data_IF_515730907218
#
_entry.id   IF_515730907218
#
_cell.length_a   1.000
_cell.length_b   1.000
_cell.length_c   1.000
_cell.angle_alpha   90.00
_cell.angle_beta   90.00
_cell.angle_gamma   90.00
#
_symmetry.space_group_name_H-M   'P 1'
#
loop_
_entity.id
_entity.type
_entity.pdbx_description
1 polymer ?
#
# COMPACT_ATOMS: atom_id res chain seq x y z
N UNK A 1 -12.26 4.38 29.45
CA UNK A 1 -12.53 2.89 29.50
C UNK A 1 -11.41 2.39 29.08
N UNK A 2 -10.36 1.83 29.27
CA UNK A 2 -9.28 1.13 29.03
C UNK A 2 -9.15 -0.09 28.06
N UNK A 3 -8.96 -0.06 26.67
CA UNK A 3 -9.61 -0.73 25.47
C UNK A 3 -8.68 -2.21 25.99
N UNK A 4 -9.74 -3.17 26.11
CA UNK A 4 -8.43 -4.64 26.31
C UNK A 4 -8.01 -5.23 25.23
N UNK A 5 -8.13 -4.41 23.75
CA UNK A 5 -7.79 -4.78 22.49
C UNK A 5 -6.32 -4.73 22.38
N UNK A 6 -5.69 -3.60 23.38
CA UNK A 6 -4.79 -2.94 23.35
C UNK A 6 -3.85 -3.57 23.62
N UNK A 7 -3.36 -4.71 24.02
CA UNK A 7 -2.83 -5.58 24.74
C UNK A 7 -3.07 -6.89 24.32
N UNK A 8 -3.44 -7.42 23.40
CA UNK A 8 -3.47 -8.59 22.72
C UNK A 8 -2.07 -8.44 21.14
N UNK A 9 -1.47 -7.21 21.03
CA UNK A 9 -0.42 -7.27 20.08
C UNK A 9 0.14 -5.76 20.61
N UNK A 10 1.00 -5.76 21.51
CA UNK A 10 2.04 -5.09 22.29
C UNK A 10 2.71 -4.37 21.03
N UNK A 11 3.00 -4.88 19.97
CA UNK A 11 3.68 -3.97 19.18
C UNK A 11 3.28 -3.82 17.19
N UNK A 12 1.71 -3.92 17.29
CA UNK A 12 0.58 -3.49 16.58
C UNK A 12 0.97 -1.51 16.51
N UNK A 13 1.65 -1.65 15.23
CA UNK A 13 1.99 0.00 15.01
C UNK A 13 3.58 0.18 15.22
N UNK A 14 4.15 -0.21 15.92
CA UNK A 14 5.55 -0.54 16.02
C UNK A 14 6.31 0.07 14.49
N UNK A 15 7.01 0.71 14.21
CA UNK A 15 7.89 0.65 13.23
C UNK A 15 9.22 -0.11 13.45
N UNK A 16 9.01 -1.09 12.95
CA UNK A 16 10.32 -2.22 12.87
C UNK A 16 11.53 -1.90 12.02
N UNK A 17 10.91 -1.50 10.83
CA UNK A 17 12.17 -0.85 9.56
C UNK A 17 12.93 0.13 10.44
N UNK A 18 12.11 1.17 10.96
CA UNK A 18 12.61 2.60 11.02
C UNK A 18 14.09 2.39 12.40
N UNK A 19 13.06 1.63 13.63
CA UNK A 19 13.89 0.91 14.67
C UNK A 19 15.12 0.19 13.81
N UNK A 20 15.18 -0.55 13.35
CA UNK A 20 16.66 -1.64 12.42
C UNK A 20 17.57 -0.05 12.05
N UNK A 21 16.57 0.51 10.83
CA UNK A 21 17.75 0.98 9.96
C UNK A 21 18.50 2.63 11.56
N UNK A 22 17.84 2.97 11.88
CA UNK A 22 18.24 3.53 12.83
C UNK A 22 19.63 2.54 13.99
N UNK A 23 19.36 1.51 14.13
CA UNK A 23 19.72 0.81 15.10
C UNK A 23 21.44 0.63 14.38
N UNK A 24 21.41 0.41 13.52
CA UNK A 24 22.81 0.39 12.47
C UNK A 24 23.82 1.25 12.88
N UNK A 25 23.64 2.56 13.09
CA UNK A 25 24.37 3.64 13.66
C UNK A 25 25.12 3.33 15.15
N UNK A 26 24.16 2.51 16.13
CA UNK A 26 24.80 2.35 17.26
C UNK A 26 26.33 1.63 17.23
N UNK A 27 26.34 1.11 16.48
CA UNK A 27 27.55 0.00 16.24
C UNK A 27 28.95 1.35 16.93
N UNK A 28 28.20 2.39 16.34
CA UNK A 28 29.35 3.63 16.27
C UNK A 28 30.23 3.80 18.33
N UNK A 29 28.83 3.88 19.33
CA UNK A 29 29.51 3.27 20.42
C UNK A 29 30.01 2.86 21.06
N UNK A 30 30.38 1.81 20.10
CA UNK A 30 31.71 0.81 20.51
C UNK A 30 33.02 1.87 20.64
N UNK A 31 33.11 3.02 19.80
CA UNK A 31 34.08 4.04 20.15
C UNK A 31 34.43 4.27 21.47
N UNK A 32 33.44 4.93 22.38
CA UNK A 32 33.59 6.11 23.24
C UNK A 32 33.65 4.55 24.43
N UNK A 33 32.99 3.67 24.02
CA UNK A 33 32.93 2.62 25.05
C UNK A 33 34.25 1.57 25.12
N UNK A 34 34.84 1.70 24.14
CA UNK A 34 36.37 1.27 24.11
C UNK A 34 37.33 1.82 24.52
N UNK A 35 37.12 3.39 24.36
CA UNK A 35 38.26 4.05 25.11
C UNK A 35 37.95 4.23 26.25
N UNK A 36 36.96 4.50 27.12
CA UNK A 36 36.44 4.18 28.66
C UNK A 36 37.04 2.54 29.08
N UNK A 37 36.39 1.51 28.44
CA UNK A 37 36.96 0.56 28.97
C UNK A 37 38.61 -0.05 28.95
N UNK A 38 39.11 0.83 28.04
CA UNK A 38 40.83 0.32 27.65
C UNK A 38 41.61 1.81 28.92
N UNK A 39 41.03 2.56 29.20
CA UNK A 39 41.70 3.57 30.28
C UNK A 39 41.87 2.92 31.83
N UNK A 40 43.03 3.45 32.20
CA UNK A 40 42.74 3.41 33.40
C UNK A 40 42.05 3.49 34.67
N UNK A 41 40.81 4.12 34.58
CA UNK A 41 39.45 4.53 35.25
C UNK A 41 39.15 3.06 35.99
N UNK A 42 38.73 3.38 37.18
CA UNK A 42 37.98 2.76 38.26
C UNK A 42 36.85 1.91 37.69
N UNK A 43 36.69 0.50 38.44
CA UNK A 43 35.94 -0.41 37.57
C UNK A 43 34.41 0.01 37.81
N UNK A 44 33.98 0.66 38.66
CA UNK A 44 32.74 2.04 38.96
C UNK A 44 32.62 2.36 38.11
N UNK A 45 33.38 2.99 37.16
CA UNK A 45 33.41 4.37 36.10
C UNK A 45 33.28 3.71 34.44
N UNK A 46 33.64 2.30 34.79
CA UNK A 46 33.64 1.43 33.39
C UNK A 46 32.19 1.04 33.64
N UNK A 47 31.69 0.18 34.89
CA UNK A 47 30.36 -0.27 34.81
C UNK A 47 29.24 0.74 34.70
N UNK A 48 29.66 2.27 34.77
CA UNK A 48 28.26 3.17 34.53
C UNK A 48 28.73 3.65 33.02
N UNK A 49 29.50 3.18 32.34
CA UNK A 49 30.15 3.93 31.21
C UNK A 49 29.10 2.73 30.31
N UNK A 50 29.46 1.65 30.51
CA UNK A 50 28.67 0.51 29.79
C UNK A 50 27.50 0.54 30.28
N UNK A 51 26.38 1.17 31.51
CA UNK A 51 25.08 0.86 31.76
C UNK A 51 24.63 2.00 31.01
N UNK A 52 25.11 3.20 31.01
CA UNK A 52 24.63 4.59 30.35
C UNK A 52 24.99 4.49 28.77
N UNK A 53 25.58 3.53 28.42
CA UNK A 53 25.69 3.36 26.68
C UNK A 53 24.57 2.40 26.44
N UNK A 54 24.38 1.18 26.65
CA UNK A 54 23.36 0.35 26.82
C UNK A 54 21.89 1.08 26.85
N UNK A 55 22.10 1.92 28.16
CA UNK A 55 20.14 2.72 28.39
C UNK A 55 20.25 3.29 26.55
N UNK A 56 21.19 3.83 26.63
CA UNK A 56 20.88 4.83 25.40
C UNK A 56 20.47 4.14 24.12
N UNK A 57 21.61 3.47 23.42
CA UNK A 57 21.01 2.17 23.01
C UNK A 57 19.75 1.71 22.65
N UNK A 58 19.34 1.00 23.86
CA UNK A 58 18.31 0.86 24.12
C UNK A 58 17.08 1.40 23.68
N UNK A 59 17.08 2.68 24.61
CA UNK A 59 15.95 4.10 24.17
C UNK A 59 16.02 4.45 22.84
N UNK A 60 17.51 5.01 22.61
CA UNK A 60 17.54 5.33 20.93
C UNK A 60 17.08 4.08 19.46
N UNK A 61 17.13 3.34 20.02
CA UNK A 61 16.47 2.09 18.83
C UNK A 61 14.98 2.08 18.98
N UNK A 62 14.50 1.90 20.79
CA UNK A 62 13.05 2.07 20.44
C UNK A 62 12.39 3.42 20.44
N UNK A 63 12.80 4.22 20.59
CA UNK A 63 12.47 5.74 19.82
C UNK A 63 12.17 5.68 18.86
N UNK A 64 13.02 5.42 17.98
CA UNK A 64 12.80 5.22 16.46
C UNK A 64 11.74 4.56 15.88
N UNK A 65 11.33 3.33 16.49
CA UNK A 65 9.64 2.79 16.16
C UNK A 65 9.09 2.88 16.95
N UNK A 66 8.98 3.38 18.00
CA UNK A 66 7.98 3.94 19.23
C UNK A 66 6.94 5.41 18.50
N UNK A 67 8.03 6.10 18.02
CA UNK A 67 7.31 7.70 17.97
C UNK A 67 6.30 7.91 17.74
N UNK A 68 5.53 6.94 16.53
CA UNK A 68 4.36 6.88 15.86
C UNK A 68 3.37 6.05 16.93
N UNK A 69 4.01 5.36 17.81
CA UNK A 69 3.18 4.23 18.61
C UNK A 69 2.55 4.61 19.92
N UNK A 70 3.91 5.01 20.59
CA UNK A 70 4.42 4.67 22.06
C UNK A 70 4.59 6.17 22.85
N UNK A 71 3.92 6.64 23.72
CA UNK A 71 3.08 6.20 24.38
C UNK A 71 1.68 6.43 23.32
N UNK A 72 0.82 5.69 23.88
CA UNK A 72 -0.90 5.94 23.09
C UNK A 72 -1.27 7.14 23.37
N UNK A 73 -1.98 7.82 22.76
CA UNK A 73 -2.95 8.66 23.11
C UNK A 73 -1.97 10.50 22.88
N UNK A 74 -0.82 10.22 22.85
CA UNK A 74 -0.19 11.48 23.00
C UNK A 74 0.14 11.77 21.28
N UNK A 75 0.28 12.95 21.41
CA UNK A 75 0.77 13.78 20.30
C UNK A 75 2.04 13.69 19.95
N UNK A 76 2.34 13.54 18.39
CA UNK A 76 3.52 12.84 18.22
C UNK A 76 5.23 14.21 18.71
N UNK A 77 4.85 15.34 19.08
CA UNK A 77 5.56 16.14 19.73
C UNK A 77 5.97 15.96 20.93
N UNK A 78 4.96 15.97 22.00
CA UNK A 78 5.12 14.97 23.44
C UNK A 78 5.68 14.03 23.20
N UNK A 79 5.53 12.94 22.97
CA UNK A 79 6.43 12.00 22.14
C UNK A 79 8.55 12.26 21.74
N UNK A 80 8.06 13.05 20.99
CA UNK A 80 9.11 13.52 20.62
C UNK A 80 9.87 14.22 21.72
N UNK A 81 9.59 15.25 22.37
CA UNK A 81 10.24 15.73 23.83
C UNK A 81 10.82 14.52 24.74
N UNK A 82 9.68 13.71 25.28
CA UNK A 82 10.29 12.89 26.51
C UNK A 82 11.74 11.75 25.55
N UNK A 83 11.33 11.63 24.46
CA UNK A 83 12.45 10.52 24.16
C UNK A 83 13.52 11.23 23.86
N UNK A 84 13.53 12.80 23.17
CA UNK A 84 14.39 13.54 23.44
C UNK A 84 15.08 14.24 24.41
N UNK A 85 14.37 14.74 25.31
CA UNK A 85 14.72 14.36 26.82
C UNK A 85 15.81 13.40 27.46
N UNK A 86 14.93 12.14 27.63
CA UNK A 86 15.55 10.64 28.00
C UNK A 86 17.24 10.67 27.37
N UNK A 87 16.97 10.96 26.15
CA UNK A 87 18.73 10.70 25.30
C UNK A 87 19.29 11.76 26.02
N UNK A 88 19.14 12.93 26.09
CA UNK A 88 20.00 14.32 26.17
C UNK A 88 20.32 14.39 27.80
N UNK A 89 19.28 13.57 28.61
CA UNK A 89 19.82 13.46 30.05
C UNK A 89 20.71 12.09 30.36
N UNK A 90 20.85 11.62 29.39
CA UNK A 90 21.63 10.08 29.17
C UNK A 90 22.94 10.94 29.20
N UNK A 91 22.99 11.91 27.42
CA UNK A 91 24.85 12.21 26.80
C UNK A 91 24.43 13.09 27.95
N UNK A 92 24.45 14.08 28.98
CA UNK A 92 24.84 14.90 30.29
C UNK A 92 25.76 13.92 30.73
N UNK A 93 24.65 12.60 31.03
CA UNK A 93 24.84 11.93 32.80
C UNK A 93 26.30 11.52 32.15
N UNK A 94 26.67 11.10 31.07
CA UNK A 94 27.68 10.23 30.44
C UNK A 94 28.68 11.28 30.48
N UNK A 95 29.04 12.72 30.21
CA UNK A 95 30.18 13.74 30.36
C UNK A 95 31.21 13.24 31.56
N UNK A 96 30.84 13.51 32.60
CA UNK A 96 31.77 13.17 33.89
C UNK A 96 32.41 11.69 33.87
N UNK A 97 31.56 10.54 33.18
CA UNK A 97 32.41 9.15 32.90
C UNK A 97 32.80 9.10 32.18
N UNK A 98 32.53 9.71 30.80
CA UNK A 98 33.15 9.37 29.49
C UNK A 98 34.43 10.39 29.38
N UNK A 99 34.02 12.02 29.35
CA UNK A 99 35.40 13.43 29.35
C UNK A 99 34.38 13.82 27.67
N UNK A 100 35.68 13.68 27.37
CA UNK A 100 35.65 14.77 25.90
C UNK A 100 35.00 13.45 24.99
N UNK A 101 35.09 11.86 25.04
CA UNK A 101 34.66 11.47 24.20
C UNK A 101 33.14 10.83 24.71
N UNK A 102 32.48 11.53 25.66
CA UNK A 102 31.06 11.82 25.29
C UNK A 102 30.44 12.94 24.19
N UNK A 103 31.26 13.54 23.78
CA UNK A 103 30.62 14.14 22.08
C UNK A 103 29.93 12.86 21.05
N UNK A 104 30.71 11.88 21.28
CA UNK A 104 29.67 10.98 20.52
C UNK A 104 28.49 10.75 20.32
N UNK A 105 27.94 11.30 21.41
CA UNK A 105 26.53 11.27 21.53
C UNK A 105 25.80 12.50 20.63
N UNK A 106 26.45 13.17 20.72
CA UNK A 106 25.95 14.65 19.79
C UNK A 106 25.08 14.21 18.42
N UNK A 107 26.00 13.21 17.92
CA UNK A 107 25.67 13.08 16.56
C UNK A 107 24.45 12.01 16.24
N UNK A 108 24.09 11.42 17.71
CA UNK A 108 22.50 10.69 17.83
C UNK A 108 21.65 11.60 18.65
N UNK A 109 21.99 12.38 19.26
CA UNK A 109 21.12 13.59 19.07
C UNK A 109 20.75 14.34 17.73
N UNK A 110 21.42 15.08 16.95
CA UNK A 110 21.05 15.17 15.60
C UNK A 110 20.65 14.54 15.00
N UNK A 111 20.64 13.24 15.17
CA UNK A 111 20.35 12.03 14.25
C UNK A 111 18.53 12.17 14.45
N UNK A 112 18.31 12.19 16.08
CA UNK A 112 16.90 11.86 16.85
C UNK A 112 16.49 13.54 15.81
N UNK A 113 16.53 14.82 16.03
CA UNK A 113 16.22 15.83 15.82
C UNK A 113 16.38 15.59 14.20
N UNK A 114 17.13 15.07 13.21
CA UNK A 114 17.09 15.25 11.58
C UNK A 114 15.91 14.08 10.85
N UNK A 115 15.70 12.84 12.01
CA UNK A 115 14.46 12.15 11.07
C UNK A 115 13.83 11.86 11.38
N UNK A 116 13.53 12.35 13.24
CA UNK A 116 12.23 12.01 13.77
C UNK A 116 11.60 13.19 14.27
N UNK A 117 12.00 14.85 13.25
CA UNK A 117 11.25 15.87 13.72
C UNK A 117 9.99 16.01 13.09
N UNK A 118 8.84 16.55 14.08
CA UNK A 118 7.50 16.63 13.65
C UNK A 118 7.27 17.96 12.62
N UNK A 119 8.53 18.86 12.63
CA UNK A 119 8.22 20.21 11.66
C UNK A 119 9.80 21.28 11.70
N UNK A 120 9.55 21.97 10.97
CA UNK A 120 11.25 22.29 10.27
C UNK A 120 11.63 23.22 11.53
N UNK A 121 10.65 23.81 12.00
CA UNK A 121 11.11 24.68 13.07
C UNK A 121 11.84 23.93 14.27
N UNK A 122 12.34 22.81 14.39
CA UNK A 122 12.78 22.22 15.77
C UNK A 122 14.58 22.18 14.90
N UNK A 123 14.88 22.85 13.46
CA UNK A 123 15.99 22.37 13.50
C UNK A 123 17.13 23.03 13.74
N UNK A 124 16.77 23.74 14.57
CA UNK A 124 17.69 25.41 14.72
C UNK A 124 18.34 24.77 16.14
N UNK A 125 18.07 23.39 16.91
CA UNK A 125 18.45 22.43 17.52
C UNK A 125 19.13 21.98 17.56
N UNK A 126 19.78 21.79 16.07
CA UNK A 126 20.65 20.98 15.85
C UNK A 126 22.23 22.05 15.78
N UNK A 127 22.20 23.31 15.98
CA UNK A 127 23.64 24.17 15.89
C UNK A 127 23.95 24.47 17.98
N UNK A 128 22.56 24.00 18.11
CA UNK A 128 22.97 24.34 19.56
C UNK A 128 23.12 23.26 20.43
N UNK A 129 22.97 21.84 19.53
CA UNK A 129 23.32 20.67 20.36
C UNK A 129 25.02 20.71 19.95
N UNK A 130 25.60 20.84 18.33
CA UNK A 130 26.39 21.23 17.96
C UNK A 130 27.55 22.25 18.79
N UNK A 131 27.20 22.82 19.33
CA UNK A 131 27.79 24.03 20.23
C UNK A 131 28.14 23.84 21.89
N UNK A 132 26.96 23.03 22.55
CA UNK A 132 27.23 22.03 23.60
C UNK A 132 28.50 21.54 23.51
N UNK A 133 28.19 19.97 22.00
CA UNK A 133 29.32 19.31 22.31
C UNK A 133 30.70 19.69 21.77
N UNK A 134 31.02 21.27 21.05
CA UNK A 134 32.41 21.83 21.32
C UNK A 134 32.83 22.25 22.19
N UNK A 135 31.44 23.33 23.43
CA UNK A 135 31.71 23.37 24.69
C UNK A 135 32.68 21.91 25.90
N UNK A 136 31.78 21.17 25.58
CA UNK A 136 32.55 19.64 26.17
C UNK A 136 34.12 19.63 25.52
N UNK A 137 34.29 19.29 24.26
CA UNK A 137 35.67 19.40 24.14
C UNK A 137 36.50 20.69 24.56
N UNK A 138 36.25 21.72 24.85
CA UNK A 138 37.13 22.83 25.13
C UNK A 138 37.17 22.52 26.41
N UNK A 139 36.16 22.26 27.38
CA UNK A 139 36.39 21.60 29.29
C UNK A 139 37.34 20.64 29.10
N UNK A 140 37.53 19.49 28.25
CA UNK A 140 38.11 18.34 28.62
C UNK A 140 39.28 18.54 27.44
N UNK A 141 39.90 19.59 26.91
CA UNK A 141 41.09 19.69 25.70
C UNK A 141 41.39 18.39 24.74
N UNK A 142 39.88 18.15 24.75
CA UNK A 142 40.23 17.03 23.30
C UNK A 142 39.30 17.83 21.88
N UNK A 143 40.68 18.69 21.33
CA UNK A 143 40.80 18.82 20.29
C UNK A 143 40.62 18.34 18.76
N UNK A 144 41.69 17.53 18.38
CA UNK A 144 41.54 17.19 16.82
C UNK A 144 40.75 15.62 16.57
N UNK A 145 40.79 15.00 17.78
CA UNK A 145 40.65 13.46 17.66
C UNK A 145 39.08 13.45 17.19
N UNK A 146 38.25 14.42 18.59
CA UNK A 146 36.73 14.50 18.10
C UNK A 146 35.60 15.40 17.69
N UNK A 147 36.71 16.48 16.89
CA UNK A 147 36.04 17.47 16.43
C UNK A 147 35.25 17.02 15.00
N UNK A 148 35.86 16.01 14.77
CA UNK A 148 34.66 15.15 13.00
C UNK A 148 33.80 14.79 13.37
N UNK A 149 33.63 13.89 14.94
CA UNK A 149 32.70 13.44 15.34
C UNK A 149 31.24 14.73 15.71
N UNK A 150 31.95 15.75 16.45
CA UNK A 150 31.19 16.95 16.27
C UNK A 150 30.65 17.68 15.58
N UNK A 151 30.96 17.82 14.05
CA UNK A 151 31.08 18.90 13.14
C UNK A 151 30.83 18.27 11.80
N UNK A 152 31.73 17.53 11.55
CA UNK A 152 31.27 16.22 10.19
C UNK A 152 29.81 15.44 10.28
N UNK A 153 30.20 15.27 11.17
CA UNK A 153 29.04 13.36 11.28
C UNK A 153 27.81 14.36 11.57
N UNK A 154 27.15 15.67 12.69
CA UNK A 154 26.14 15.64 12.26
C UNK A 154 25.89 16.40 10.78
N UNK A 155 26.46 16.97 10.06
CA UNK A 155 26.54 17.68 8.30
C UNK A 155 26.00 16.60 7.95
N UNK A 156 26.98 15.25 7.94
CA UNK A 156 26.82 14.38 7.11
C UNK A 156 25.42 13.54 7.55
N UNK A 157 24.84 13.76 8.90
CA UNK A 157 23.89 13.01 9.11
C UNK A 157 22.43 13.87 8.67
N UNK A 158 22.84 14.88 8.54
CA UNK A 158 21.68 16.17 8.28
C UNK A 158 21.57 15.73 6.64
N UNK A 159 22.72 15.94 5.68
CA UNK A 159 22.75 15.84 3.99
C UNK A 159 21.43 14.40 4.30
N UNK A 160 21.93 13.33 4.66
CA UNK A 160 21.32 11.89 4.52
C UNK A 160 19.99 11.88 4.51
N UNK A 161 19.47 12.61 5.71
CA UNK A 161 18.26 12.92 6.32
C UNK A 161 17.42 13.92 4.91
N UNK A 162 18.22 14.70 4.44
CA UNK A 162 17.53 16.24 3.38
C UNK A 162 17.19 15.17 2.37
N UNK A 163 18.13 14.24 1.92
CA UNK A 163 18.26 12.88 0.64
C UNK A 163 16.88 12.68 0.76
N UNK A 164 17.29 11.63 1.87
CA UNK A 164 15.86 10.52 2.57
C UNK A 164 14.86 11.26 2.30
N UNK A 165 14.31 12.31 2.81
CA UNK A 165 12.94 13.30 3.02
C UNK A 165 12.87 13.35 1.97
N UNK A 166 13.49 13.78 0.97
CA UNK A 166 13.26 14.12 -0.65
C UNK A 166 13.12 13.58 -1.33
N UNK A 167 13.79 12.00 -1.40
CA UNK A 167 13.16 10.78 -2.47
C UNK A 167 11.75 10.40 -1.76
N UNK A 168 11.65 10.18 -0.49
CA UNK A 168 10.46 9.79 -0.01
C UNK A 168 8.90 10.84 -0.83
N UNK A 169 9.23 12.43 -0.65
CA UNK A 169 8.39 12.89 -1.13
C UNK A 169 8.03 12.85 -2.78
N UNK A 170 9.44 12.74 -3.31
CA UNK A 170 9.56 12.31 -4.47
C UNK A 170 8.54 11.33 -5.24
N UNK A 171 8.80 10.17 -4.09
CA UNK A 171 8.48 8.92 -4.57
C UNK A 171 6.69 9.06 -4.24
N UNK A 172 5.87 10.02 -3.44
CA UNK A 172 4.84 10.20 -2.87
C UNK A 172 4.02 11.08 -4.02
N UNK A 173 5.12 12.00 -4.51
CA UNK A 173 4.83 12.78 -5.71
C UNK A 173 4.21 11.84 -6.62
N UNK A 174 5.34 10.82 -7.65
CA UNK A 174 5.72 10.60 -8.39
C UNK A 174 4.03 9.62 -8.16
N UNK A 175 4.05 8.85 -7.15
CA UNK A 175 2.80 7.93 -6.69
C UNK A 175 1.33 8.67 -7.14
N UNK A 176 1.37 10.15 -6.82
CA UNK A 176 0.15 10.83 -6.87
C UNK A 176 0.04 11.10 -8.63
N UNK A 177 1.40 11.66 -9.01
CA UNK A 177 0.74 11.94 -10.94
C UNK A 177 0.49 10.81 -11.42
N UNK A 178 1.11 9.56 -11.09
CA UNK A 178 0.57 8.30 -11.84
C UNK A 178 -0.72 7.95 -11.64
N UNK A 179 -1.34 8.28 -10.41
CA UNK A 179 -2.61 8.27 -10.69
C UNK A 179 -3.58 9.17 -10.94
N UNK A 180 -2.97 10.93 -11.44
CA UNK A 180 -3.49 11.03 -11.83
C UNK A 180 -4.09 11.18 -13.82
N UNK A 181 -2.28 10.46 -14.03
CA UNK A 181 -2.38 10.58 -15.70
C UNK A 181 -3.55 9.59 -16.01
N UNK A 182 -3.55 8.51 -14.57
CA UNK A 182 -4.68 7.22 -15.06
C UNK A 182 -5.96 7.78 -15.05
N UNK A 183 -6.44 8.56 -14.10
CA UNK A 183 -7.44 9.37 -14.11
C UNK A 183 -7.76 10.20 -15.69
N UNK A 184 -7.05 10.84 -16.03
CA UNK A 184 -6.76 11.97 -17.25
C UNK A 184 -6.82 10.87 -18.59
N UNK A 185 -6.21 9.51 -18.44
CA UNK A 185 -6.35 8.70 -19.48
C UNK A 185 -7.93 7.86 -19.35
N UNK A 186 -8.52 7.68 -18.21
CA UNK A 186 -10.04 7.33 -18.08
C UNK A 186 -10.75 8.07 -18.59
N UNK A 187 -10.99 9.18 -18.53
CA UNK A 187 -11.63 10.42 -18.64
C UNK A 187 -11.68 10.48 -20.06
N UNK A 188 -10.36 10.73 -21.23
CA UNK A 188 -10.51 10.48 -22.81
C UNK A 188 -10.50 9.28 -23.20
N UNK A 189 -10.02 8.00 -22.67
CA UNK A 189 -11.13 7.04 -23.37
C UNK A 189 -12.18 7.26 -23.45
N UNK A 190 -12.75 7.45 -22.52
CA UNK A 190 -14.17 6.98 -22.10
C UNK A 190 -15.17 8.21 -23.24
N UNK A 191 -14.37 9.42 -23.22
CA UNK A 191 -15.04 10.84 -23.93
C UNK A 191 -14.71 10.18 -25.55
N UNK A 192 -13.62 10.08 -25.74
CA UNK A 192 -13.86 9.18 -27.49
C UNK A 192 -14.53 8.27 -27.81
N UNK A 193 -14.23 7.31 -26.77
CA UNK A 193 -15.75 5.89 -26.98
C UNK A 193 -17.31 6.74 -27.15
N UNK A 194 -17.52 7.72 -26.13
CA UNK A 194 -18.59 7.88 -26.27
C UNK A 194 -18.61 8.61 -27.25
N UNK A 195 -18.07 9.80 -27.81
CA UNK A 195 -18.24 11.29 -28.79
C UNK A 195 -18.70 10.17 -29.86
N UNK A 196 -18.25 9.67 -30.37
CA UNK A 196 -18.65 8.77 -31.91
C UNK A 196 -19.39 8.50 -32.07
N UNK A 197 -20.04 7.48 -30.77
CA UNK A 197 -21.14 6.54 -30.61
C UNK A 197 -22.47 8.18 -30.57
N UNK A 198 -22.70 8.75 -29.38
CA UNK A 198 -23.15 9.70 -29.44
C UNK A 198 -23.45 10.29 -30.79
N UNK A 199 -22.65 10.70 -31.76
CA UNK A 199 -22.75 11.14 -32.68
C UNK A 199 -23.27 10.41 -34.04
N UNK A 200 -23.44 9.02 -34.28
CA UNK A 200 -23.97 8.67 -34.36
C UNK A 200 -25.36 7.77 -34.72
N UNK A 201 -25.60 7.81 -33.26
CA UNK A 201 -27.21 7.99 -32.32
C UNK A 201 -27.62 8.95 -33.07
N UNK A 202 -27.12 10.38 -32.84
CA UNK A 202 -28.21 11.66 -33.08
C UNK A 202 -28.36 11.39 -34.51
N UNK A 203 -27.54 11.20 -35.41
CA UNK A 203 -27.50 11.05 -36.88
C UNK A 203 -29.05 9.81 -37.52
N UNK A 204 -28.85 8.83 -36.67
CA UNK A 204 -30.00 7.79 -36.66
C UNK A 204 -31.17 8.31 -36.03
N UNK A 205 -31.11 8.86 -35.27
CA UNK A 205 -32.52 9.52 -34.31
C UNK A 205 -33.06 10.60 -35.41
N UNK A 206 -32.28 11.66 -36.21
CA UNK A 206 -32.59 12.34 -36.93
C UNK A 206 -33.46 12.17 -38.40
N UNK A 207 -32.49 10.76 -39.07
CA UNK A 207 -33.15 9.68 -39.65
C UNK A 207 -34.67 9.44 -39.48
N UNK A 208 -34.53 9.03 -38.29
CA UNK A 208 -35.65 7.83 -38.11
C UNK A 208 -36.83 9.00 -37.37
N UNK A 209 -36.13 10.33 -37.23
CA UNK A 209 -37.46 11.13 -37.02
C UNK A 209 -38.44 11.94 -38.32
N UNK A 210 -37.61 12.31 -39.28
CA UNK A 210 -37.47 12.59 -40.97
C UNK A 210 -38.86 11.15 -41.30
N UNK A 211 -38.39 10.14 -41.27
CA UNK A 211 -38.94 8.70 -41.63
C UNK A 211 -40.71 8.55 -41.28
N UNK A 212 -40.73 9.17 -39.72
CA UNK A 212 -41.68 8.28 -39.23
C UNK A 212 -43.52 8.14 -39.80
N UNK A 213 -43.46 9.75 -40.56
CA UNK A 213 -44.67 9.86 -41.22
C UNK A 213 -44.71 8.91 -42.31
N UNK A 214 -43.79 8.98 -42.69
CA UNK A 214 -43.30 8.45 -44.48
C UNK A 214 -43.30 7.18 -44.44
N UNK A 215 -42.58 6.77 -43.89
CA UNK A 215 -42.17 4.94 -43.64
C UNK A 215 -41.45 4.95 -42.27
N UNK A 216 -42.86 4.29 -41.74
CA UNK A 216 -42.60 3.42 -40.56
C UNK A 216 -41.68 2.78 -39.83
N UNK A 217 -41.42 2.25 -40.71
CA UNK A 217 -40.81 0.59 -41.09
C UNK A 217 -39.34 1.06 -41.33
N UNK A 218 -38.93 2.12 -42.02
CA UNK A 218 -37.70 2.77 -41.93
C UNK A 218 -37.24 3.30 -40.10
N UNK A 219 -37.81 4.12 -39.90
CA UNK A 219 -37.99 4.47 -38.51
C UNK A 219 -37.68 3.66 -37.64
N UNK A 220 -38.17 2.62 -37.36
CA UNK A 220 -38.55 1.83 -36.57
C UNK A 220 -37.21 0.51 -36.67
N UNK A 221 -36.40 0.78 -37.51
CA UNK A 221 -35.24 0.34 -38.16
C UNK A 221 -34.01 0.99 -37.73
N UNK A 222 -34.10 2.06 -37.81
CA UNK A 222 -33.28 3.40 -37.87
C UNK A 222 -33.33 3.33 -35.81
N UNK A 223 -34.24 3.11 -35.45
CA UNK A 223 -34.30 3.62 -33.48
C UNK A 223 -34.04 2.08 -33.13
N UNK A 224 -33.80 1.00 -33.48
CA UNK A 224 -33.74 -0.34 -33.21
C UNK A 224 -32.00 -0.26 -33.44
N UNK A 225 -31.70 0.74 -34.56
CA UNK A 225 -30.18 0.58 -34.34
C UNK A 225 -29.69 1.87 -33.59
N UNK A 226 -30.21 2.90 -32.94
CA UNK A 226 -29.80 3.03 -31.90
C UNK A 226 -29.67 2.73 -30.50
N UNK A 227 -30.79 1.80 -30.32
CA UNK A 227 -30.49 1.35 -29.15
C UNK A 227 -29.80 0.03 -29.01
N UNK A 228 -29.21 -0.46 -30.31
CA UNK A 228 -28.04 -1.34 -30.50
C UNK A 228 -26.77 -0.56 -30.20
N UNK A 229 -26.52 0.35 -30.61
CA UNK A 229 -25.44 1.29 -30.31
C UNK A 229 -25.44 1.50 -28.93
N UNK A 230 -26.43 1.99 -28.66
CA UNK A 230 -26.48 2.38 -26.88
C UNK A 230 -25.67 1.67 -26.26
N UNK A 231 -26.52 0.31 -26.14
CA UNK A 231 -26.45 -1.00 -25.67
C UNK A 231 -24.79 -1.36 -25.53
N UNK A 232 -24.37 -1.55 -26.84
CA UNK A 232 -22.84 -1.76 -27.27
C UNK A 232 -21.81 -0.58 -26.57
N UNK A 233 -22.22 0.66 -26.88
CA UNK A 233 -21.57 1.68 -25.99
C UNK A 233 -21.58 1.86 -24.56
N UNK A 234 -22.74 1.39 -23.69
CA UNK A 234 -22.62 1.06 -22.57
C UNK A 234 -21.33 -0.41 -21.96
N UNK A 235 -22.13 -1.53 -22.79
CA UNK A 235 -20.84 -2.07 -22.38
C UNK A 235 -19.47 -2.13 -22.68
N UNK A 236 -18.70 -1.21 -23.50
CA UNK A 236 -17.53 -0.85 -24.29
C UNK A 236 -17.03 -0.32 -22.95
N UNK A 237 -17.56 1.00 -22.24
CA UNK A 237 -17.44 1.62 -21.22
C UNK A 237 -16.95 1.04 -20.20
N UNK A 238 -18.64 0.02 -19.64
CA UNK A 238 -18.10 -0.88 -18.77
C UNK A 238 -17.07 -1.72 -18.35
N UNK A 239 -16.45 -2.26 -19.49
CA UNK A 239 -15.33 -3.06 -20.18
C UNK A 239 -14.18 -1.99 -19.82
N UNK A 240 -13.87 -1.19 -20.46
CA UNK A 240 -12.93 0.42 -20.46
C UNK A 240 -12.42 0.40 -18.85
N UNK A 241 -13.46 1.01 -18.52
CA UNK A 241 -13.65 1.25 -16.89
C UNK A 241 -13.43 -0.01 -15.66
N UNK A 242 -13.60 -1.09 -16.63
CA UNK A 242 -13.49 -2.07 -15.55
C UNK A 242 -11.91 -2.54 -15.89
N UNK A 243 -11.38 -2.06 -16.22
CA UNK A 243 -9.87 -2.84 -17.14
C UNK A 243 -9.29 -1.80 -16.47
N UNK A 244 -9.37 -0.69 -16.35
CA UNK A 244 -8.44 0.73 -15.60
C UNK A 244 -8.50 0.93 -14.30
N UNK A 245 -9.59 0.56 -13.18
CA UNK A 245 -10.14 0.55 -12.33
C UNK A 245 -9.60 -0.55 -11.45
N UNK A 246 -9.33 -1.63 -11.62
CA UNK A 246 -9.15 -3.22 -11.78
C UNK A 246 -10.65 -3.36 -11.41
N UNK A 247 -11.06 -4.91 -11.73
CA UNK A 247 -11.97 -5.25 -11.64
C UNK A 247 -13.02 -5.23 -9.69
N UNK A 248 -14.36 -4.87 -9.41
CA UNK A 248 -14.63 -4.75 -9.19
C UNK A 248 -15.38 -6.06 -8.65
N UNK A 249 -15.25 -7.43 -7.64
CA UNK A 249 -16.50 -8.32 -7.22
C UNK A 249 -17.92 -8.33 -7.28
N UNK A 250 -18.30 -7.43 -6.57
CA UNK A 250 -20.16 -7.05 -6.58
C UNK A 250 -20.19 -6.52 -7.71
N UNK A 251 -19.51 -5.68 -8.59
CA UNK A 251 -20.29 -5.57 -9.85
C UNK A 251 -20.27 -6.36 -10.64
N UNK A 252 -18.94 -7.06 -10.63
CA UNK A 252 -19.12 -8.40 -11.91
C UNK A 252 -19.94 -9.04 -11.76
N UNK A 253 -20.35 -9.33 -10.39
CA UNK A 253 -21.63 -10.50 -10.08
C UNK A 253 -22.81 -10.06 -10.58
N UNK A 254 -23.01 -8.61 -10.17
CA UNK A 254 -24.63 -7.82 -10.95
C UNK A 254 -24.32 -8.18 -12.48
N UNK A 255 -22.93 -7.57 -13.13
CA UNK A 255 -23.66 -7.54 -14.52
C UNK A 255 -23.54 -8.84 -15.04
N UNK A 256 -22.63 -9.61 -14.53
CA UNK A 256 -23.00 -11.26 -14.96
C UNK A 256 -24.41 -12.07 -14.53
N UNK A 257 -25.03 -11.49 -13.60
CA UNK A 257 -26.31 -12.09 -13.27
C UNK A 257 -27.30 -11.62 -14.71
N UNK A 258 -27.07 -10.27 -14.55
CA UNK A 258 -27.91 -9.13 -15.98
C UNK A 258 -27.82 -10.10 -16.98
N UNK A 259 -26.20 -10.12 -17.34
CA UNK A 259 -26.27 -10.80 -18.63
C UNK A 259 -26.57 -12.47 -19.03
N UNK A 260 -26.76 -13.36 -17.81
CA UNK A 260 -27.38 -14.21 -18.01
C UNK A 260 -28.78 -14.17 -18.22
N UNK A 261 -29.69 -13.32 -17.34
CA UNK A 261 -30.80 -13.51 -17.80
C UNK A 261 -31.50 -13.07 -18.66
N UNK A 262 -30.53 -11.83 -19.57
CA UNK A 262 -30.67 -11.34 -20.61
C UNK A 262 -30.79 -12.55 -22.01
N UNK A 263 -30.16 -14.07 -21.57
CA UNK A 263 -29.70 -14.88 -21.96
C UNK A 263 -30.67 -15.99 -22.23
N UNK A 264 -31.46 -16.34 -20.79
CA UNK A 264 -32.51 -16.58 -20.48
C UNK A 264 -32.03 -18.12 -19.42
N UNK A 265 -31.04 -17.69 -19.18
CA UNK A 265 -30.22 -18.37 -17.98
C UNK A 265 -30.66 -17.59 -16.57
N UNK A 266 -31.26 -18.53 -15.70
CA UNK A 266 -31.49 -18.06 -14.03
C UNK A 266 -30.07 -18.20 -13.20
N UNK A 267 -29.71 -17.49 -12.81
CA UNK A 267 -28.34 -17.02 -11.91
C UNK A 267 -28.75 -16.84 -10.69
N UNK A 268 -28.32 -17.97 -9.65
CA UNK A 268 -28.23 -17.95 -8.20
C UNK A 268 -27.28 -17.72 -7.44
N UNK A 269 -27.18 -16.78 -6.92
CA UNK A 269 -26.06 -15.81 -6.39
C UNK A 269 -25.91 -16.13 -4.53
N UNK A 270 -24.60 -16.76 -4.14
CA UNK A 270 -24.54 -15.84 -2.62
C UNK A 270 -22.98 -15.61 -2.44
N UNK A 271 -22.95 -14.41 -1.91
CA UNK A 271 -21.57 -14.04 -1.71
C UNK A 271 -21.46 -13.58 -0.13
N UNK A 272 -20.12 -14.01 0.24
CA UNK A 272 -18.99 -13.54 1.21
C UNK A 272 -17.91 -12.55 1.26
N UNK A 273 -17.73 -11.60 1.49
CA UNK A 273 -16.59 -10.47 1.29
C UNK A 273 -15.07 -11.64 1.22
N UNK A 274 -14.73 -11.80 0.26
CA UNK A 274 -13.33 -11.50 0.03
C UNK A 274 -12.02 -10.88 1.02
N UNK A 275 -11.24 -11.85 1.91
CA UNK A 275 -10.59 -11.86 3.04
C UNK A 275 -9.60 -10.54 2.15
N UNK A 276 -8.81 -10.98 0.44
CA UNK A 276 -7.76 -9.67 0.24
C UNK A 276 -8.13 -9.13 -0.93
N UNK A 277 -7.93 -8.39 -1.66
CA UNK A 277 -7.94 -7.32 -2.53
C UNK A 277 -7.44 -8.17 -3.75
N UNK A 278 -7.07 -8.61 -4.06
CA UNK A 278 -6.14 -9.64 -4.64
C UNK A 278 -6.84 -10.69 -5.11
N UNK A 279 -7.60 -11.34 -4.16
CA UNK A 279 -8.44 -12.57 -4.45
C UNK A 279 -9.60 -11.96 -5.02
N UNK A 280 -10.29 -10.79 -4.24
CA UNK A 280 -11.26 -10.18 -5.19
C UNK A 280 -11.25 -9.84 -6.43
N UNK A 281 -10.40 -9.02 -7.08
CA UNK A 281 -9.89 -8.75 -8.17
C UNK A 281 -9.97 -10.44 -9.05
N UNK A 282 -9.22 -11.27 -8.78
CA UNK A 282 -8.81 -11.86 -9.92
C UNK A 282 -10.24 -12.88 -9.56
N UNK A 283 -11.71 -13.25 -8.90
CA UNK A 283 -12.91 -13.77 -8.44
C UNK A 283 -13.44 -13.01 -9.74
N UNK A 284 -13.33 -11.53 -9.61
CA UNK A 284 -14.42 -10.90 -10.32
C UNK A 284 -13.55 -11.28 -11.93
N UNK A 285 -12.55 -11.32 -12.42
CA UNK A 285 -12.06 -11.82 -13.49
C UNK A 285 -12.70 -13.03 -13.94
N UNK A 286 -12.64 -13.50 -13.35
CA UNK A 286 -13.45 -15.57 -13.28
C UNK A 286 -14.57 -15.93 -13.52
N UNK A 287 -15.30 -14.81 -12.86
CA UNK A 287 -17.09 -14.32 -12.52
C UNK A 287 -17.36 -13.79 -14.25
N UNK A 288 -16.88 -13.16 -14.20
CA UNK A 288 -17.12 -12.30 -16.26
C UNK A 288 -16.28 -13.25 -17.01
N UNK A 289 -15.36 -14.15 -17.14
CA UNK A 289 -15.67 -14.89 -18.32
C UNK A 289 -15.71 -16.40 -18.22
N UNK A 290 -16.63 -16.63 -16.69
CA UNK A 290 -17.40 -17.84 -16.93
C UNK A 290 -18.61 -17.75 -17.17
N UNK A 291 -19.34 -16.28 -16.87
CA UNK A 291 -20.54 -15.78 -17.45
C UNK A 291 -20.75 -15.71 -19.29
N UNK A 292 -19.54 -15.47 -19.75
CA UNK A 292 -19.42 -15.38 -20.99
C UNK A 292 -19.14 -16.55 -21.61
N UNK A 293 -18.51 -17.71 -21.00
CA UNK A 293 -18.59 -18.49 -21.31
C UNK A 293 -19.84 -19.74 -21.36
N UNK A 294 -20.53 -19.69 -20.22
CA UNK A 294 -21.92 -19.91 -19.83
C UNK A 294 -22.68 -19.74 -20.84
N UNK A 295 -22.50 -18.16 -21.49
CA UNK A 295 -23.52 -17.74 -22.13
C UNK A 295 -23.45 -18.09 -23.92
N UNK A 296 -21.82 -18.28 -23.97
CA UNK A 296 -21.75 -18.52 -25.42
C UNK A 296 -21.75 -20.17 -26.18
N UNK A 297 -21.44 -20.94 -24.70
CA UNK A 297 -20.85 -22.58 -25.23
C UNK A 297 -21.53 -23.40 -24.02
N UNK A 298 -22.25 -22.89 -22.93
CA UNK A 298 -22.86 -24.09 -21.77
C UNK A 298 -24.27 -24.70 -22.74
N UNK A 299 -25.28 -23.63 -22.91
CA UNK A 299 -26.75 -23.97 -23.48
C UNK A 299 -26.92 -24.44 -22.15
N UNK A 300 -26.83 -23.84 -20.71
CA UNK A 300 -27.51 -23.62 -19.57
C UNK A 300 -28.47 -23.30 -19.37
N UNK A 301 -29.50 -23.78 -18.58
CA UNK A 301 -30.93 -23.17 -18.02
C UNK A 301 -30.68 -22.89 -16.50
N UNK A 302 -29.65 -22.96 -15.79
CA UNK A 302 -29.00 -22.03 -14.70
C UNK A 302 -27.74 -22.12 -14.18
N UNK A 303 -27.40 -21.44 -13.96
CA UNK A 303 -25.61 -20.77 -13.05
C UNK A 303 -26.03 -20.33 -11.41
N UNK A 304 -25.01 -20.90 -11.09
CA UNK A 304 -24.73 -20.92 -9.53
C UNK A 304 -22.90 -20.00 -9.55
N UNK A 305 -23.26 -18.65 -8.94
CA UNK A 305 -22.11 -18.30 -8.13
C UNK A 305 -22.09 -17.93 -6.96
N UNK A 306 -21.32 -18.73 -5.96
CA UNK A 306 -20.57 -18.79 -4.50
C UNK A 306 -19.50 -18.29 -4.45
N UNK A 307 -19.41 -17.41 -3.51
CA UNK A 307 -18.11 -16.66 -2.69
C UNK A 307 -17.92 -16.70 -1.39
N UNK A 308 -16.98 -17.18 -0.94
CA UNK A 308 -16.47 -17.29 0.74
C UNK A 308 -15.03 -16.24 0.44
N UNK A 309 -14.80 -16.13 1.49
CA UNK A 309 -13.51 -15.55 2.03
C UNK A 309 -12.46 -15.59 1.03
N UNK A 310 -12.18 -17.02 0.54
CA UNK A 310 -10.96 -17.33 0.56
C UNK A 310 -11.52 -18.57 -1.22
N UNK A 311 -12.29 -18.41 -1.65
CA UNK A 311 -12.69 -19.15 -2.48
C UNK A 311 -13.83 -18.54 -3.51
N UNK A 312 -14.01 -19.08 -4.80
CA UNK A 312 -15.14 -18.94 -5.83
C UNK A 312 -14.95 -20.64 -6.03
N UNK A 313 -16.57 -20.25 -6.57
CA UNK A 313 -17.32 -21.39 -7.10
C UNK A 313 -18.66 -20.93 -7.99
N UNK A 314 -18.35 -21.06 -9.30
CA UNK A 314 -19.10 -20.97 -10.25
C UNK A 314 -19.76 -22.64 -10.80
N UNK A 315 -21.00 -22.64 -11.07
CA UNK A 315 -21.82 -23.85 -11.90
C UNK A 315 -22.44 -23.47 -12.24
N UNK A 316 -22.58 -24.57 -13.93
CA UNK A 316 -23.78 -24.27 -14.45
C UNK A 316 -23.96 -26.02 -15.07
N UNK A 317 -25.57 -26.19 -15.19
CA UNK A 317 -25.77 -27.16 -15.73
C UNK A 317 -26.03 -27.58 -17.03
N UNK A 318 -25.28 -27.01 -18.22
CA UNK A 318 -24.95 -27.10 -19.33
C UNK A 318 -24.60 -28.03 -19.95
N UNK A 319 -24.24 -28.30 -21.27
CA UNK A 319 -23.44 -29.24 -21.84
C UNK A 319 -21.79 -30.02 -21.65
N UNK A 320 -21.26 -29.06 -20.27
CA UNK A 320 -20.12 -29.47 -19.86
C UNK A 320 -18.98 -28.62 -21.09
N UNK A 321 -17.51 -28.69 -20.20
CA UNK A 321 -16.66 -27.90 -21.20
C UNK A 321 -16.04 -29.40 -22.01
N UNK A 322 -15.65 -29.33 -22.93
CA UNK A 322 -15.37 -30.45 -24.36
C UNK A 322 -14.60 -30.02 -24.95
N UNK A 323 -13.43 -29.99 -25.05
CA UNK A 323 -12.25 -29.75 -25.97
C UNK A 323 -10.83 -29.09 -25.25
N UNK A 324 -9.94 -28.83 -26.31
CA UNK A 324 -8.59 -28.15 -25.87
C UNK A 324 -9.05 -26.57 -25.26
N UNK A 325 -8.24 -26.37 -24.05
CA UNK A 325 -8.58 -25.27 -23.20
C UNK A 325 -8.06 -23.90 -24.38
N UNK A 326 -9.58 -22.79 -24.31
CA UNK A 326 -9.56 -21.78 -24.95
C UNK A 326 -8.57 -20.82 -24.56
N UNK A 327 -8.07 -19.64 -25.22
CA UNK A 327 -7.51 -18.69 -24.45
C UNK A 327 -8.05 -17.47 -23.10
N UNK A 328 -9.54 -17.88 -23.06
CA UNK A 328 -10.15 -17.59 -21.95
C UNK A 328 -9.79 -18.29 -20.39
N UNK A 329 -9.60 -19.83 -20.45
CA UNK A 329 -9.20 -20.82 -19.90
C UNK A 329 -7.84 -20.55 -19.49
N UNK A 330 -6.94 -19.76 -20.11
CA UNK A 330 -5.29 -19.79 -19.73
C UNK A 330 -5.59 -18.33 -19.14
N UNK A 331 -6.05 -17.16 -19.73
CA UNK A 331 -6.14 -16.18 -18.81
C UNK A 331 -6.85 -15.92 -17.33
N UNK A 332 -7.69 -16.85 -17.18
CA UNK A 332 -8.27 -17.28 -15.30
C UNK A 332 -6.98 -18.24 -14.80
N UNK A 333 -7.01 -18.88 -15.38
CA UNK A 333 -5.27 -19.67 -14.79
C UNK A 333 -4.22 -18.71 -14.13
N UNK A 334 -4.08 -18.23 -15.29
CA UNK A 334 -2.88 -17.05 -14.85
C UNK A 334 -3.36 -16.00 -13.57
N UNK A 335 -4.34 -15.22 -13.65
CA UNK A 335 -5.08 -14.64 -12.87
C UNK A 335 -5.09 -15.21 -11.31
N UNK A 336 -5.55 -16.77 -11.49
CA UNK A 336 -5.82 -17.07 -10.18
C UNK A 336 -4.56 -17.93 -9.47
N UNK A 337 -3.39 -17.83 -10.48
CA UNK A 337 -1.68 -18.19 -9.88
C UNK A 337 -1.41 -17.09 -9.65
N UNK A 338 -1.75 -15.43 -10.21
CA UNK A 338 -0.83 -14.44 -10.13
C UNK A 338 -1.70 -13.71 -8.51
N UNK A 339 -2.72 -14.68 -7.94
CA UNK A 339 -3.50 -14.00 -6.72
C UNK A 339 -2.99 -14.71 -6.30
N UNK A 340 -1.97 -16.16 -6.17
CA UNK A 340 -1.76 -17.22 -5.02
C UNK A 340 -2.90 -18.36 -4.77
N UNK A 341 -3.69 -18.61 -6.07
CA UNK A 341 -5.40 -19.12 -6.00
C UNK A 341 -4.69 -20.32 -6.83
N UNK A 342 -5.36 -21.41 -6.40
CA UNK A 342 -5.25 -22.85 -7.18
C UNK A 342 -6.89 -22.70 -7.97
N UNK A 343 -7.10 -22.79 -9.11
CA UNK A 343 -7.87 -23.45 -10.35
C UNK A 343 -8.45 -24.54 -10.75
N UNK A 344 -9.11 -24.93 -10.36
CA UNK A 344 -10.15 -26.43 -11.24
C UNK A 344 -11.14 -25.94 -11.88
N UNK A 345 -11.30 -26.52 -13.20
CA UNK A 345 -12.23 -26.85 -13.90
C UNK A 345 -12.97 -28.08 -13.95
N UNK A 346 -13.71 -28.67 -14.26
CA UNK A 346 -13.96 -29.61 -14.52
C UNK A 346 -15.41 -29.94 -14.51
N UNK A 347 -16.03 -31.13 -15.66
CA UNK A 347 -17.13 -31.17 -16.45
C UNK A 347 -18.00 -32.32 -15.51
N UNK A 348 -19.24 -31.62 -14.78
CA UNK A 348 -19.99 -32.16 -13.49
C UNK A 348 -20.73 -33.87 -14.32
N UNK A 349 -20.45 -34.59 -13.48
CA UNK A 349 -21.53 -35.88 -13.52
C UNK A 349 -22.54 -36.18 -14.06
N UNK A 350 -23.58 -34.64 -13.98
CA UNK A 350 -25.12 -34.63 -14.14
C UNK A 350 -24.94 -33.82 -15.28
N UNK A 351 -23.98 -32.99 -16.40
CA UNK A 351 -24.08 -32.08 -17.26
C UNK A 351 -23.73 -30.66 -16.48
N UNK A 352 -23.13 -29.77 -17.22
CA UNK A 352 -22.80 -28.43 -16.92
C UNK A 352 -20.95 -28.70 -16.74
N UNK A 353 -20.94 -27.33 -16.31
CA UNK A 353 -19.11 -27.06 -16.10
C UNK A 353 -19.09 -26.62 -14.37
N UNK A 354 -18.07 -27.19 -13.59
CA UNK A 354 -17.61 -26.41 -11.90
C UNK A 354 -16.23 -25.83 -12.27
N UNK A 355 -16.27 -24.74 -12.04
CA UNK A 355 -15.30 -23.86 -12.06
C UNK A 355 -15.16 -23.27 -10.48
N UNK A 356 -13.81 -23.67 -9.96
CA UNK A 356 -13.65 -23.81 -8.70
C UNK A 356 -12.23 -22.89 -8.56
N UNK A 357 -12.08 -22.00 -7.53
CA UNK A 357 -10.60 -20.94 -7.27
C UNK A 357 -10.59 -21.20 -5.65
N UNK A 358 -9.21 -21.37 -4.95
CA UNK A 358 -9.42 -21.60 -3.97
C UNK A 358 -7.89 -21.09 -3.20
N UNK A 359 -7.92 -20.21 -2.45
CA UNK A 359 -6.73 -19.66 -2.19
C UNK A 359 -5.66 -20.29 -0.56
#
# INVERSE_FOLDING_TARGET
MFNAEAFARPFKGFAFIECAYGSIWLGFLVFPLWYLLASDAPAATKTAGASITLAFALIYSFGFGAIGYFPRGWTARHRFWVFFGLLSGLAVGAVPVFGASAVSFVTFLVAVVAFVHPGPRLLWLIPVICALGCGVLLLYGGAWEFLSLTVFSPVLVVVVSWVTQAERKRNDLQAALDLANQREKIASDVHDLLGHSLTVMKLKAEVAARYLDRDPDVARKEMQAVAEIAKRGLAEVRVSVAQQLGLDLPTEIDLARDALASAGVRCDVAVHAPEEKKLAQAFAWIVREAATNVIRHAQAERCTIEVTPRSLRISDDGQGVHGPEGHGIEGIRRRATEAGARLSIEARPKGGTLVEVQA
#
